data_IF_852255552580
#
_entry.id   IF_852255552580
#
_cell.length_a   1.000
_cell.length_b   1.000
_cell.length_c   1.000
_cell.angle_alpha   90.00
_cell.angle_beta   90.00
_cell.angle_gamma   90.00
#
_symmetry.space_group_name_H-M   'P 1'
#
loop_
_entity.id
_entity.type
_entity.pdbx_description
1 polymer ?
#
# COMPACT_ATOMS: atom_id res chain seq x y z
N UNK A 1 44.26 34.74 -15.63
CA UNK A 1 43.24 35.30 -15.46
C UNK A 1 42.42 35.62 -16.62
N UNK A 2 41.78 34.95 -16.93
CA UNK A 2 40.22 35.11 -17.82
C UNK A 2 39.34 36.27 -17.42
N UNK A 3 39.51 37.54 -18.40
CA UNK A 3 39.29 39.01 -18.19
C UNK A 3 37.74 38.70 -17.64
N UNK A 4 37.57 39.43 -16.45
CA UNK A 4 36.17 39.83 -15.85
C UNK A 4 34.93 40.20 -17.03
N UNK A 5 35.06 40.41 -18.07
CA UNK A 5 34.35 40.57 -19.11
C UNK A 5 34.24 39.53 -19.69
N UNK A 6 33.94 38.17 -19.85
CA UNK A 6 33.46 37.12 -20.06
C UNK A 6 32.20 36.79 -19.19
N UNK A 7 32.30 36.98 -17.98
CA UNK A 7 31.30 36.69 -17.02
C UNK A 7 30.28 37.02 -16.85
N UNK A 8 30.25 38.81 -17.71
CA UNK A 8 28.59 39.51 -17.96
C UNK A 8 27.39 39.46 -18.78
N UNK A 9 27.97 38.46 -19.73
CA UNK A 9 27.66 37.94 -21.03
C UNK A 9 25.87 36.53 -20.80
N UNK A 10 26.70 35.43 -19.32
CA UNK A 10 26.30 34.30 -19.18
C UNK A 10 24.96 34.60 -18.54
N UNK A 11 23.41 34.41 -19.20
CA UNK A 11 22.42 34.38 -18.30
C UNK A 11 22.77 33.75 -16.64
N UNK A 12 21.76 34.70 -16.27
CA UNK A 12 21.98 34.04 -14.62
C UNK A 12 20.88 33.07 -14.52
N UNK A 13 20.93 31.92 -13.43
CA UNK A 13 20.37 30.43 -13.54
C UNK A 13 18.48 30.02 -13.44
N UNK A 14 18.50 31.85 -12.74
CA UNK A 14 16.75 32.18 -13.08
C UNK A 14 16.42 32.33 -14.50
N UNK A 15 17.26 33.18 -15.39
CA UNK A 15 16.93 33.79 -16.82
C UNK A 15 16.92 32.05 -17.36
N UNK A 16 17.98 31.37 -17.26
CA UNK A 16 17.91 30.16 -17.83
C UNK A 16 17.04 29.06 -17.60
N UNK A 17 16.34 28.66 -15.93
CA UNK A 17 15.17 28.02 -16.25
C UNK A 17 14.19 28.86 -16.35
N UNK A 18 14.08 30.11 -16.45
CA UNK A 18 12.76 30.93 -17.33
C UNK A 18 12.47 30.64 -18.56
N UNK A 19 14.06 30.89 -19.46
CA UNK A 19 13.98 30.30 -20.70
C UNK A 19 13.45 28.80 -20.89
N UNK A 20 14.15 27.76 -20.15
CA UNK A 20 13.54 26.73 -20.24
C UNK A 20 12.36 26.18 -19.50
N UNK A 21 11.52 27.06 -18.95
CA UNK A 21 10.54 26.90 -18.95
C UNK A 21 9.62 27.43 -19.90
N UNK A 22 9.94 28.53 -20.83
CA UNK A 22 9.36 28.79 -21.91
C UNK A 22 8.79 28.13 -22.69
N UNK A 23 10.46 27.41 -22.85
CA UNK A 23 10.55 26.56 -23.89
C UNK A 23 10.18 25.29 -23.83
N UNK A 24 9.74 25.06 -22.46
CA UNK A 24 8.59 23.00 -22.11
C UNK A 24 7.74 23.76 -22.14
N UNK A 25 7.11 25.10 -22.13
CA UNK A 25 5.59 25.51 -22.20
C UNK A 25 5.22 25.76 -23.67
N UNK A 26 6.23 25.84 -24.65
CA UNK A 26 5.82 26.65 -26.08
C UNK A 26 5.34 24.80 -26.92
N UNK A 27 5.89 23.28 -26.20
CA UNK A 27 6.17 22.17 -26.41
C UNK A 27 4.94 21.64 -25.43
N UNK A 28 4.63 22.14 -24.57
CA UNK A 28 3.51 21.51 -23.54
C UNK A 28 2.14 20.78 -24.14
N UNK A 29 1.38 19.94 -24.53
CA UNK A 29 0.42 19.61 -24.86
C UNK A 29 -0.70 20.90 -23.93
N UNK A 30 -2.15 21.11 -24.82
CA UNK A 30 -2.74 21.65 -23.86
C UNK A 30 -3.30 21.23 -23.02
N UNK A 31 -3.66 21.39 -21.60
CA UNK A 31 -4.05 20.71 -20.40
C UNK A 31 -5.78 20.71 -21.31
N UNK A 32 -5.69 18.95 -20.90
CA UNK A 32 -7.26 18.40 -21.27
C UNK A 32 -8.14 19.08 -19.92
N UNK A 33 -9.23 19.41 -20.55
CA UNK A 33 -10.53 19.42 -19.42
C UNK A 33 -11.63 18.64 -19.12
N UNK A 34 -11.16 17.27 -19.98
CA UNK A 34 -12.03 16.32 -19.81
C UNK A 34 -11.12 14.51 -20.09
N UNK A 35 -11.66 13.83 -20.14
CA UNK A 35 -10.82 12.24 -20.44
C UNK A 35 -10.67 12.39 -22.19
N UNK A 36 -11.30 12.99 -22.75
CA UNK A 36 -11.66 12.89 -24.33
C UNK A 36 -10.12 13.94 -24.60
N UNK A 37 -9.50 13.05 -24.78
CA UNK A 37 -7.68 13.91 -25.42
C UNK A 37 -6.92 13.09 -25.93
N UNK A 38 -6.08 13.31 -26.71
CA UNK A 38 -5.38 12.34 -27.19
C UNK A 38 -3.49 12.13 -26.15
N UNK A 39 -3.22 11.06 -26.40
CA UNK A 39 -1.75 10.97 -25.24
C UNK A 39 -0.88 11.34 -26.53
N UNK A 40 0.00 12.14 -26.36
CA UNK A 40 1.33 12.62 -27.21
C UNK A 40 2.22 11.35 -27.05
N UNK A 41 3.09 10.67 -28.17
CA UNK A 41 4.05 10.06 -27.85
C UNK A 41 5.09 10.03 -26.69
N UNK A 42 5.46 10.78 -26.03
CA UNK A 42 6.49 11.49 -25.28
C UNK A 42 5.69 11.43 -24.01
N UNK A 43 4.52 10.93 -23.59
CA UNK A 43 4.02 10.85 -22.84
C UNK A 43 3.51 9.18 -22.68
N UNK A 44 3.02 8.59 -23.79
CA UNK A 44 2.75 6.95 -23.64
C UNK A 44 4.56 6.20 -23.44
N UNK A 45 5.15 7.07 -23.89
CA UNK A 45 6.97 5.83 -23.29
C UNK A 45 7.71 6.30 -22.13
N UNK A 46 8.32 5.55 -21.59
CA UNK A 46 9.46 6.12 -20.49
C UNK A 46 10.50 6.86 -21.24
N UNK A 47 11.25 7.53 -19.86
CA UNK A 47 12.27 8.46 -20.13
C UNK A 47 13.18 7.53 -21.11
N UNK A 48 14.05 6.50 -21.20
CA UNK A 48 14.29 5.92 -22.02
C UNK A 48 13.98 5.14 -23.59
N UNK A 49 12.44 5.80 -24.02
CA UNK A 49 11.86 5.37 -24.75
C UNK A 49 11.10 4.27 -25.15
N UNK A 50 11.29 3.30 -24.18
CA UNK A 50 10.21 2.36 -23.98
C UNK A 50 8.59 2.35 -24.11
N UNK A 51 7.97 1.51 -24.65
CA UNK A 51 6.31 1.20 -23.98
C UNK A 51 6.04 1.58 -22.69
N UNK A 52 5.42 2.47 -22.74
CA UNK A 52 4.91 2.51 -20.88
C UNK A 52 3.71 2.82 -20.89
N UNK A 53 2.54 2.98 -21.66
CA UNK A 53 1.18 3.19 -21.82
C UNK A 53 0.78 1.86 -22.27
N UNK A 54 0.03 0.74 -21.35
CA UNK A 54 -0.18 -0.32 -21.98
C UNK A 54 -1.57 -0.83 -22.36
N UNK A 55 -2.58 0.35 -21.95
CA UNK A 55 -3.82 0.28 -21.67
C UNK A 55 -4.63 1.73 -21.72
N UNK A 56 -5.15 2.14 -22.63
CA UNK A 56 -5.69 3.34 -23.16
C UNK A 56 -7.03 3.11 -24.03
N UNK A 57 -8.20 2.32 -23.15
CA UNK A 57 -9.64 2.32 -23.36
C UNK A 57 -10.95 3.16 -22.40
N UNK A 58 -11.66 3.60 -23.35
CA UNK A 58 -13.11 4.49 -22.63
C UNK A 58 -13.78 3.18 -22.25
N UNK A 59 -14.20 3.12 -21.20
CA UNK A 59 -15.01 2.44 -20.84
C UNK A 59 -16.58 2.64 -21.03
N UNK A 60 -16.95 4.29 -20.96
CA UNK A 60 -18.17 4.84 -21.60
C UNK A 60 -17.47 6.15 -22.43
N UNK A 61 -18.51 6.46 -22.50
CA UNK A 61 -18.40 8.20 -23.33
C UNK A 61 -17.41 8.90 -22.59
N UNK A 62 -17.52 9.21 -21.01
CA UNK A 62 -16.84 9.92 -20.40
C UNK A 62 -16.06 9.05 -19.21
N UNK A 63 -15.32 7.85 -19.38
CA UNK A 63 -15.01 7.03 -18.45
C UNK A 63 -13.73 6.16 -19.09
N UNK A 64 -12.94 6.71 -18.78
CA UNK A 64 -11.55 6.71 -19.85
C UNK A 64 -10.33 5.79 -18.09
N UNK A 65 -9.98 4.80 -18.95
CA UNK A 65 -8.85 4.02 -17.88
C UNK A 65 -7.71 4.39 -18.61
N UNK A 66 -6.55 4.70 -18.09
CA UNK A 66 -4.88 4.40 -18.30
C UNK A 66 -4.22 3.53 -17.40
N UNK A 67 -3.63 2.56 -17.84
CA UNK A 67 -2.86 1.76 -17.55
C UNK A 67 -1.45 1.98 -17.72
N UNK A 68 -0.40 2.57 -16.54
CA UNK A 68 0.95 2.84 -17.27
C UNK A 68 2.13 1.59 -16.94
N UNK A 69 2.83 0.45 -17.50
CA UNK A 69 4.01 0.00 -16.92
C UNK A 69 5.00 -0.48 -17.98
N UNK A 70 5.82 -1.02 -17.90
CA UNK A 70 6.47 -1.63 -18.62
C UNK A 70 6.53 -3.08 -18.60
N UNK A 71 7.41 -3.42 -19.53
CA UNK A 71 7.77 -5.44 -20.09
C UNK A 71 8.29 -5.81 -18.32
N UNK A 72 9.53 -4.99 -18.04
CA UNK A 72 10.09 -5.78 -16.93
C UNK A 72 9.22 -5.41 -15.61
N UNK A 73 8.54 -4.73 -15.66
CA UNK A 73 7.39 -4.48 -14.30
C UNK A 73 6.47 -5.88 -14.62
N UNK A 74 5.75 -5.51 -15.78
CA UNK A 74 5.16 -6.41 -16.05
C UNK A 74 5.35 -7.84 -15.42
N UNK A 75 6.87 -8.07 -16.17
CA UNK A 75 7.23 -9.78 -15.74
C UNK A 75 7.46 -10.24 -14.21
N UNK A 76 8.12 -8.51 -13.72
CA UNK A 76 8.04 -9.18 -12.25
C UNK A 76 6.65 -9.34 -11.08
N UNK A 77 5.80 -8.57 -11.88
CA UNK A 77 4.55 -8.86 -10.99
C UNK A 77 4.07 -9.63 -11.73
N UNK A 78 4.03 -10.40 -12.82
CA UNK A 78 3.40 -11.66 -13.10
C UNK A 78 4.00 -13.12 -12.36
N UNK A 79 5.39 -12.80 -12.25
CA UNK A 79 6.40 -13.66 -11.64
C UNK A 79 6.02 -13.72 -10.35
N UNK A 80 5.63 -12.91 -9.36
CA UNK A 80 5.25 -12.37 -7.83
C UNK A 80 4.41 -13.27 -7.39
N UNK A 81 4.79 -14.01 -6.21
CA UNK A 81 3.59 -14.11 -5.18
C UNK A 81 2.93 -13.74 -4.34
N UNK A 82 2.97 -12.30 -3.63
CA UNK A 82 2.39 -11.81 -3.11
C UNK A 82 2.22 -10.12 -4.13
N UNK A 83 1.32 -10.10 -4.49
CA UNK A 83 0.99 -8.80 -5.47
C UNK A 83 0.31 -7.74 -3.76
N UNK A 84 0.80 -6.68 -4.30
CA UNK A 84 -0.11 -5.16 -2.95
C UNK A 84 -0.35 -4.61 -4.21
N UNK A 85 -1.95 -4.29 -3.74
CA UNK A 85 -2.81 -3.13 -4.59
C UNK A 85 -3.58 -2.02 -3.28
N UNK A 86 -3.24 -0.74 -4.08
CA UNK A 86 -3.89 0.54 -3.22
C UNK A 86 -4.19 1.63 -4.43
N UNK A 87 -5.24 2.38 -3.88
CA UNK A 87 -6.09 3.63 -4.74
C UNK A 87 -5.73 4.59 -3.83
N UNK A 88 -5.04 5.64 -3.91
CA UNK A 88 -4.74 6.92 -3.82
C UNK A 88 -5.40 7.90 -4.03
N UNK A 89 -6.20 8.83 -3.16
CA UNK A 89 -7.10 10.08 -3.37
C UNK A 89 -6.97 11.20 -2.99
N UNK A 90 -5.56 11.71 -2.98
CA UNK A 90 -5.56 13.29 -3.15
C UNK A 90 -4.25 13.47 -4.07
N UNK A 91 -3.66 12.96 -4.43
CA UNK A 91 -2.63 13.27 -5.50
C UNK A 91 -2.87 12.65 -7.53
N UNK A 92 -4.22 12.57 -7.10
CA UNK A 92 -5.02 12.12 -8.86
C UNK A 92 -5.18 13.45 -9.58
N UNK A 93 -4.92 13.73 -10.99
CA UNK A 93 -5.50 14.30 -11.87
C UNK A 93 -6.80 14.55 -11.83
N UNK A 94 -7.37 15.43 -11.90
CA UNK A 94 -8.80 16.14 -11.62
C UNK A 94 -10.19 15.94 -12.03
N UNK A 95 -9.39 15.12 -13.10
CA UNK A 95 -10.24 14.37 -14.83
C UNK A 95 -10.42 13.01 -14.07
N UNK A 96 -9.38 12.01 -13.26
CA UNK A 96 -9.86 11.03 -12.65
C UNK A 96 -10.07 11.18 -11.03
N UNK A 97 -10.99 9.82 -11.02
CA UNK A 97 -11.49 9.53 -9.43
C UNK A 97 -10.18 9.25 -7.93
N UNK A 98 -9.13 8.22 -8.86
CA UNK A 98 -8.19 7.77 -8.26
C UNK A 98 -7.06 7.08 -9.00
N UNK A 99 -5.87 7.53 -8.67
CA UNK A 99 -4.27 6.45 -8.76
C UNK A 99 -4.60 5.32 -8.23
N UNK A 100 -4.57 4.07 -8.78
CA UNK A 100 -4.84 2.82 -8.38
C UNK A 100 -3.11 2.09 -8.58
N UNK A 101 -2.54 1.96 -7.54
CA UNK A 101 -1.47 1.02 -7.90
C UNK A 101 -1.22 -0.26 -7.99
N UNK A 102 -0.48 -1.22 -8.61
CA UNK A 102 0.10 -2.73 -8.06
C UNK A 102 1.46 -2.83 -7.80
N UNK A 103 1.72 -3.49 -7.25
CA UNK A 103 2.86 -3.56 -6.30
C UNK A 103 3.06 -5.32 -6.52
N UNK A 104 4.14 -5.62 -7.13
CA UNK A 104 4.78 -6.62 -7.09
C UNK A 104 5.68 -6.81 -5.51
N UNK A 105 5.67 -8.33 -4.67
CA UNK A 105 6.52 -8.24 -3.64
C UNK A 105 7.54 -9.17 -3.98
N UNK A 106 8.68 -8.77 -3.52
CA UNK A 106 9.96 -9.57 -3.74
C UNK A 106 10.81 -9.39 -2.96
N UNK A 107 11.60 -10.55 -2.42
CA UNK A 107 12.73 -10.32 -1.42
C UNK A 107 12.46 -9.43 -0.23
N UNK A 108 11.05 -9.03 0.03
CA UNK A 108 10.18 -8.22 1.43
C UNK A 108 10.47 -6.90 0.76
N UNK A 109 10.48 -6.77 -0.41
CA UNK A 109 10.60 -4.99 -0.90
C UNK A 109 9.37 -4.85 -1.82
N UNK A 110 8.61 -3.83 -1.97
CA UNK A 110 7.44 -3.67 -2.62
C UNK A 110 8.16 -3.03 -3.98
N UNK A 111 7.57 -3.04 -4.73
CA UNK A 111 8.46 -2.79 -6.79
C UNK A 111 6.41 -2.42 -6.86
N UNK A 112 6.34 -0.65 -7.30
CA UNK A 112 5.62 -0.88 -8.77
C UNK A 112 5.73 -0.83 -9.56
N UNK A 113 4.65 -1.92 -9.81
CA UNK A 113 4.78 -2.10 -11.05
C UNK A 113 3.77 -1.21 -12.11
N UNK A 114 2.57 -1.53 -12.13
CA UNK A 114 1.01 -0.72 -12.51
C UNK A 114 0.83 0.61 -11.69
N UNK A 115 0.49 1.52 -12.66
CA UNK A 115 -0.10 2.68 -12.42
C UNK A 115 -1.10 3.09 -13.23
N UNK A 116 -2.13 2.91 -12.76
CA UNK A 116 -3.96 2.95 -13.03
C UNK A 116 -4.03 4.81 -12.98
N UNK A 117 -4.88 4.89 -13.99
CA UNK A 117 -5.96 6.03 -13.90
C UNK A 117 -6.84 5.70 -13.83
N UNK A 118 -7.85 5.53 -12.94
CA UNK A 118 -9.39 5.51 -13.31
C UNK A 118 -10.52 6.20 -13.07
N UNK A 119 -11.55 6.00 -13.40
CA UNK A 119 -12.33 6.84 -13.38
C UNK A 119 -13.33 6.92 -12.50
N UNK A 120 -13.52 5.82 -12.30
CA UNK A 120 -14.43 6.04 -10.48
C UNK A 120 -13.52 4.60 -9.79
N UNK A 121 -14.53 4.53 -8.84
CA UNK A 121 -14.18 3.53 -7.47
C UNK A 121 -14.90 2.16 -7.71
N UNK A 122 -15.53 2.06 -8.90
CA UNK A 122 -17.08 1.25 -8.91
C UNK A 122 -16.11 -0.02 -9.20
N UNK A 123 -16.83 -1.28 -8.69
CA UNK A 123 -16.61 -3.19 -8.81
C UNK A 123 -16.22 -3.36 -10.41
N UNK A 124 -17.11 -2.71 -11.15
CA UNK A 124 -16.97 -3.05 -12.78
C UNK A 124 -15.53 -2.12 -13.40
N UNK A 125 -15.31 -1.22 -12.98
CA UNK A 125 -14.18 -0.78 -13.13
C UNK A 125 -12.57 -1.49 -12.91
N UNK A 126 -13.04 -2.01 -11.46
CA UNK A 126 -11.49 -2.97 -11.09
C UNK A 126 -11.70 -3.69 -11.79
N UNK A 127 -12.75 -4.57 -11.92
CA UNK A 127 -13.19 -5.95 -13.04
C UNK A 127 -12.75 -5.67 -14.56
N UNK A 128 -12.58 -4.79 -14.71
CA UNK A 128 -11.96 -4.06 -16.57
C UNK A 128 -11.19 -4.33 -16.66
N UNK A 129 -10.57 -3.36 -15.68
CA UNK A 129 -8.59 -3.24 -14.95
C UNK A 129 -8.20 -4.17 -14.68
N UNK A 130 -8.34 -5.50 -14.22
CA UNK A 130 -7.84 -6.96 -14.38
C UNK A 130 -8.57 -7.90 -15.62
N UNK A 131 -8.83 -7.38 -15.86
CA UNK A 131 -9.39 -8.18 -17.67
C UNK A 131 -8.60 -7.26 -18.21
N UNK A 132 -8.51 -6.38 -18.38
CA UNK A 132 -6.93 -6.24 -19.41
C UNK A 132 -5.73 -6.51 -19.27
N UNK A 133 -5.39 -6.68 -17.74
CA UNK A 133 -4.08 -7.11 -17.03
C UNK A 133 -3.90 -8.28 -17.07
N UNK A 134 -4.94 -9.40 -17.06
CA UNK A 134 -4.88 -10.72 -17.58
C UNK A 134 -4.73 -10.99 -19.19
N UNK A 135 -5.46 -10.08 -19.96
CA UNK A 135 -5.08 -10.48 -21.32
C UNK A 135 -4.03 -9.87 -21.57
N UNK A 136 -3.13 -8.65 -21.33
CA UNK A 136 -1.58 -8.49 -21.38
C UNK A 136 -0.93 -9.34 -20.74
N UNK A 137 -1.10 -10.24 -19.45
CA UNK A 137 -0.36 -11.52 -19.68
C UNK A 137 -0.37 -12.78 -20.35
N UNK A 138 -1.53 -12.56 -20.97
CA UNK A 138 -1.72 -14.36 -21.91
C UNK A 138 -1.09 -13.42 -23.21
N UNK A 139 -0.99 -12.08 -23.20
CA UNK A 139 -0.11 -11.56 -24.73
C UNK A 139 1.49 -11.60 -24.60
N UNK A 140 1.58 -11.90 -23.28
CA UNK A 140 3.29 -12.26 -23.12
C UNK A 140 3.47 -13.57 -22.55
N UNK A 141 2.51 -14.27 -22.61
CA UNK A 141 3.02 -15.76 -22.51
C UNK A 141 2.92 -16.26 -20.98
N UNK A 142 2.23 -15.09 -20.24
CA UNK A 142 2.41 -15.23 -18.44
C UNK A 142 1.25 -16.04 -17.93
N UNK A 143 1.19 -16.80 -16.78
CA UNK A 143 0.53 -16.77 -15.95
C UNK A 143 0.61 -15.63 -15.03
N UNK A 144 -0.53 -14.88 -14.65
CA UNK A 144 -1.09 -14.01 -13.78
C UNK A 144 -2.39 -14.66 -12.41
N UNK A 145 -1.00 -15.62 -12.06
CA UNK A 145 -2.00 -16.34 -10.57
C UNK A 145 -1.26 -15.81 -9.21
N UNK A 146 -1.34 -14.48 -8.85
CA UNK A 146 -0.90 -14.29 -7.50
C UNK A 146 -1.45 -15.53 -5.94
N UNK A 147 -0.74 -16.10 -5.45
CA UNK A 147 -1.32 -16.71 -4.35
C UNK A 147 -1.63 -16.03 -2.86
N UNK A 148 -1.03 -14.74 -2.95
CA UNK A 148 -1.31 -13.70 -2.08
C UNK A 148 -2.00 -11.94 -2.27
N UNK A 149 -3.16 -11.40 -2.72
CA UNK A 149 -3.24 -10.46 -2.99
C UNK A 149 -3.44 -9.17 -1.63
N UNK A 150 -2.60 -8.71 -1.15
CA UNK A 150 -2.82 -7.41 0.02
C UNK A 150 -3.52 -6.39 -0.49
N UNK A 151 -4.25 -5.66 -0.03
CA UNK A 151 -4.91 -4.46 -0.54
C UNK A 151 -4.82 -3.59 0.90
N UNK A 152 -4.93 -2.36 0.72
CA UNK A 152 -5.29 -1.45 1.86
C UNK A 152 -6.28 -1.29 2.97
N UNK A 153 -7.46 -2.64 2.17
CA UNK A 153 -8.18 -3.28 3.52
C UNK A 153 -7.08 -4.35 4.02
N UNK A 154 -6.22 -4.24 4.98
CA UNK A 154 -6.06 -5.66 5.60
C UNK A 154 -6.97 -5.13 6.97
N UNK A 155 -7.81 -6.52 6.62
CA UNK A 155 -9.04 -6.67 7.66
C UNK A 155 -8.70 -6.63 8.65
N UNK A 156 -7.23 -7.59 9.09
CA UNK A 156 -6.25 -7.59 10.27
C UNK A 156 -6.06 -6.04 10.62
N UNK A 157 -5.39 -5.05 9.84
CA UNK A 157 -5.36 -3.69 10.65
C UNK A 157 -6.62 -3.22 10.33
N UNK A 158 -7.74 -3.48 10.02
CA UNK A 158 -9.27 -2.35 10.33
C UNK A 158 -9.78 -3.25 11.09
N UNK A 159 -9.84 -4.27 11.49
CA UNK A 159 -9.93 -4.89 13.31
C UNK A 159 -9.49 -3.78 14.17
N UNK A 160 -7.89 -4.16 13.63
CA UNK A 160 -7.00 -3.02 15.16
C UNK A 160 -7.39 -1.76 15.24
N UNK A 161 -7.71 -0.74 13.83
CA UNK A 161 -8.18 0.19 13.64
C UNK A 161 -10.05 0.69 13.69
N UNK A 162 -11.00 -0.29 13.59
CA UNK A 162 -11.99 0.14 14.23
C UNK A 162 -12.30 -0.46 15.67
N UNK A 163 -11.42 -1.08 16.03
CA UNK A 163 -11.79 -1.69 17.80
C UNK A 163 -11.03 0.19 18.50
N UNK A 164 -10.15 0.80 18.05
CA UNK A 164 -9.48 2.10 18.06
C UNK A 164 -10.86 3.14 18.44
N UNK A 165 -11.34 2.92 16.66
CA UNK A 165 -12.42 3.86 16.35
C UNK A 165 -13.39 3.84 17.62
N UNK A 166 -13.62 2.51 17.80
CA UNK A 166 -15.22 1.97 18.58
C UNK A 166 -14.52 2.39 19.92
N UNK A 167 -13.27 2.11 20.84
CA UNK A 167 -13.45 2.28 22.13
C UNK A 167 -13.29 4.23 22.05
N UNK A 168 -12.99 4.95 20.95
CA UNK A 168 -13.40 6.37 21.04
C UNK A 168 -14.76 6.79 20.99
N UNK A 169 -15.42 5.94 19.95
CA UNK A 169 -17.13 6.25 19.18
C UNK A 169 -17.90 5.58 20.96
N UNK A 170 -17.99 4.90 21.78
CA UNK A 170 -17.90 4.21 22.77
C UNK A 170 -17.84 5.29 24.14
N UNK A 171 -16.99 6.00 24.01
CA UNK A 171 -16.52 6.79 24.95
C UNK A 171 -15.82 6.42 26.03
N UNK A 172 -14.70 5.10 25.85
CA UNK A 172 -14.10 4.67 26.49
C UNK A 172 -12.69 5.28 26.23
N UNK A 173 -12.51 6.37 25.52
CA UNK A 173 -10.94 7.29 25.45
C UNK A 173 -10.33 7.53 26.98
N UNK A 174 -10.63 7.94 27.47
CA UNK A 174 -10.35 8.43 28.61
C UNK A 174 -10.40 6.95 29.77
N UNK A 175 -11.04 6.20 29.64
CA UNK A 175 -10.47 5.06 30.76
C UNK A 175 -9.81 4.02 29.90
N UNK A 176 -9.70 3.47 28.40
CA UNK A 176 -8.65 3.46 27.95
C UNK A 176 -7.10 4.07 27.90
N UNK A 177 -7.26 5.27 28.61
CA UNK A 177 -5.67 5.89 28.18
C UNK A 177 -5.57 5.85 30.24
N UNK A 178 -6.19 5.66 31.16
CA UNK A 178 -5.99 5.54 32.49
C UNK A 178 -6.47 4.26 32.93
N UNK A 179 -6.73 2.82 32.35
CA UNK A 179 -6.44 1.72 33.23
C UNK A 179 -5.78 0.63 32.44
N UNK A 180 -5.00 0.33 33.18
CA UNK A 180 -4.17 -0.54 32.49
C UNK A 180 -4.43 -2.20 32.29
N UNK A 181 -5.79 -2.20 32.68
CA UNK A 181 -6.32 -3.51 32.40
C UNK A 181 -6.99 -3.76 31.13
N UNK A 182 -7.80 -2.30 30.95
CA UNK A 182 -8.69 -2.54 29.75
C UNK A 182 -7.67 -2.30 28.72
N UNK A 183 -6.40 -1.30 28.80
CA UNK A 183 -5.93 -1.46 27.74
C UNK A 183 -5.09 -3.16 27.42
N UNK A 184 -4.83 -3.99 28.15
CA UNK A 184 -4.06 -5.10 28.21
C UNK A 184 -5.30 -6.26 27.35
N UNK A 185 -6.78 -6.45 27.66
CA UNK A 185 -7.70 -6.91 27.06
C UNK A 185 -7.97 -6.49 25.74
N UNK A 186 -8.14 -4.75 25.25
CA UNK A 186 -7.88 -4.26 24.43
C UNK A 186 -7.06 -4.86 23.02
N UNK A 187 -5.47 -4.56 23.54
CA UNK A 187 -4.64 -5.11 22.97
C UNK A 187 -4.88 -7.04 22.78
N UNK A 188 -5.08 -7.51 23.38
CA UNK A 188 -5.26 -8.97 22.99
C UNK A 188 -6.52 -9.00 22.04
N UNK A 189 -7.44 -8.62 22.09
CA UNK A 189 -8.55 -8.41 20.97
C UNK A 189 -8.04 -8.28 19.80
N UNK A 190 -6.98 -7.27 19.89
CA UNK A 190 -6.26 -6.60 18.72
C UNK A 190 -5.08 -7.91 18.04
N UNK A 191 -4.45 -8.49 18.81
CA UNK A 191 -2.90 -9.63 18.46
C UNK A 191 -3.94 -10.86 18.27
N UNK A 192 -5.52 -10.65 18.19
CA UNK A 192 -6.04 -11.99 17.28
C UNK A 192 -5.76 -12.34 16.07
N UNK A 193 -5.63 -11.51 15.62
CA UNK A 193 -5.31 -11.50 13.68
C UNK A 193 -4.13 -12.42 13.65
N UNK A 194 -2.99 -12.36 14.63
CA UNK A 194 -1.58 -12.70 14.74
C UNK A 194 -1.41 -14.06 15.26
N UNK A 195 -2.38 -15.06 15.57
CA UNK A 195 -2.58 -16.33 16.04
C UNK A 195 -2.91 -16.88 15.01
N UNK A 196 -2.65 -18.32 15.08
CA UNK A 196 -3.21 -19.22 14.18
C UNK A 196 -4.76 -19.58 13.63
N UNK A 197 -4.94 -19.15 12.49
CA UNK A 197 -6.35 -19.17 12.50
C UNK A 197 -7.45 -20.37 13.33
N UNK A 198 -6.81 -21.77 13.55
CA UNK A 198 -7.70 -22.46 14.05
C UNK A 198 -7.72 -22.15 15.35
N UNK A 199 -6.87 -21.25 16.40
CA UNK A 199 -6.82 -20.68 17.71
C UNK A 199 -8.11 -19.18 17.95
N UNK A 200 -8.32 -18.47 16.84
CA UNK A 200 -9.02 -17.67 17.00
C UNK A 200 -9.88 -17.51 18.18
N UNK A 201 -11.07 -18.42 17.48
CA UNK A 201 -12.62 -18.75 18.58
C UNK A 201 -12.54 -19.24 20.01
N UNK A 202 -11.93 -20.25 20.22
CA UNK A 202 -11.68 -20.94 20.96
C UNK A 202 -10.71 -20.29 22.37
N UNK A 203 -9.60 -18.85 21.47
CA UNK A 203 -8.73 -18.50 22.27
C UNK A 203 -9.63 -17.17 23.12
N UNK A 204 -10.37 -16.16 21.58
CA UNK A 204 -11.91 -15.34 22.30
C UNK A 204 -12.59 -15.89 23.20
N UNK A 205 -12.80 -17.54 23.14
CA UNK A 205 -13.95 -17.59 24.39
C UNK A 205 -13.47 -17.67 25.19
N UNK A 206 -12.37 -18.03 25.42
CA UNK A 206 -10.97 -17.93 26.76
C UNK A 206 -10.53 -16.74 27.50
N UNK A 207 -10.24 -16.08 26.68
CA UNK A 207 -10.09 -14.64 26.67
C UNK A 207 -11.26 -13.87 27.65
N UNK A 208 -12.69 -13.93 27.05
CA UNK A 208 -13.95 -13.68 27.52
C UNK A 208 -14.05 -14.46 29.19
N UNK A 209 -14.09 -15.70 29.12
CA UNK A 209 -14.00 -16.51 30.23
C UNK A 209 -13.34 -16.01 31.23
N UNK A 210 -12.07 -15.74 31.30
CA UNK A 210 -11.16 -15.04 32.28
C UNK A 210 -10.88 -13.64 32.20
N UNK A 211 -12.20 -12.63 31.69
CA UNK A 211 -12.24 -11.53 31.89
C UNK A 211 -12.81 -10.95 33.51
N UNK A 212 -12.43 -10.31 34.26
CA UNK A 212 -13.68 -9.80 35.40
C UNK A 212 -14.54 -9.22 34.52
N UNK A 213 -15.92 -9.64 35.55
CA UNK A 213 -17.26 -8.96 35.13
C UNK A 213 -17.06 -7.54 35.02
N UNK A 214 -16.71 -6.90 35.99
CA UNK A 214 -16.30 -5.24 35.69
C UNK A 214 -16.09 -4.82 34.53
N UNK A 215 -14.83 -5.46 34.02
CA UNK A 215 -14.21 -5.16 32.83
C UNK A 215 -14.73 -5.58 31.63
N UNK A 216 -15.57 -6.59 31.61
CA UNK A 216 -16.73 -7.24 30.91
C UNK A 216 -17.66 -6.62 30.93
N UNK A 217 -18.29 -6.05 31.54
CA UNK A 217 -19.57 -5.20 31.68
C UNK A 217 -18.73 -3.66 31.26
N UNK A 218 -17.60 -3.33 31.53
CA UNK A 218 -17.22 -1.70 30.81
C UNK A 218 -16.73 -2.35 29.38
N UNK A 219 -16.42 -2.82 28.64
CA UNK A 219 -16.17 -3.29 27.31
C UNK A 219 -17.29 -4.01 26.69
N UNK A 220 -18.86 -3.87 26.82
CA UNK A 220 -19.63 -4.94 26.94
C UNK A 220 -20.20 -4.76 25.03
N UNK A 221 -20.24 -3.38 24.97
CA UNK A 221 -20.13 -2.58 23.19
C UNK A 221 -19.06 -2.96 22.39
N UNK A 222 -17.82 -2.59 22.67
CA UNK A 222 -16.63 -3.33 22.37
C UNK A 222 -16.65 -5.20 21.76
N UNK A 223 -16.87 -6.03 22.65
CA UNK A 223 -16.92 -6.94 22.56
C UNK A 223 -18.25 -7.64 21.68
N UNK A 224 -19.07 -7.16 21.72
CA UNK A 224 -20.12 -7.46 21.15
C UNK A 224 -20.32 -7.26 19.40
N UNK A 225 -19.32 -5.76 19.53
CA UNK A 225 -19.16 -5.24 18.16
C UNK A 225 -17.61 -6.24 17.42
N UNK A 226 -16.92 -6.63 18.28
CA UNK A 226 -16.01 -7.60 17.84
C UNK A 226 -16.55 -8.87 17.07
N UNK A 227 -17.64 -9.63 18.52
CA UNK A 227 -18.00 -11.15 17.90
C UNK A 227 -19.01 -10.73 16.59
N UNK A 228 -19.78 -9.97 16.37
CA UNK A 228 -20.61 -9.70 15.62
C UNK A 228 -19.80 -9.13 13.86
N UNK A 229 -19.25 -8.15 14.03
CA UNK A 229 -18.61 -8.08 12.70
C UNK A 229 -16.89 -8.77 12.63
N UNK A 230 -16.42 -9.67 13.55
CA UNK A 230 -14.86 -9.97 12.92
C UNK A 230 -15.16 -11.15 13.33
N UNK A 231 -16.12 -12.04 13.99
CA UNK A 231 -16.37 -13.15 14.28
C UNK A 231 -17.20 -13.96 13.49
N UNK A 232 -18.50 -13.05 13.66
CA UNK A 232 -19.43 -14.13 12.55
C UNK A 232 -19.73 -13.29 11.15
N UNK A 233 -19.79 -12.03 10.83
CA UNK A 233 -19.70 -11.27 9.56
C UNK A 233 -18.68 -11.65 8.74
N UNK A 234 -17.15 -11.54 8.84
CA UNK A 234 -16.18 -11.89 7.94
C UNK A 234 -14.99 -12.57 8.59
N UNK A 235 -15.18 -13.30 7.28
CA UNK A 235 -14.67 -14.69 7.25
C UNK A 235 -13.03 -14.76 8.16
N UNK A 236 -12.56 -15.67 8.76
CA UNK A 236 -11.54 -15.65 9.58
C UNK A 236 -9.82 -15.32 8.53
N UNK A 237 -9.81 -16.52 8.08
CA UNK A 237 -8.60 -16.53 6.96
C UNK A 237 -8.87 -15.05 6.42
N UNK A 238 -9.42 -14.24 6.11
CA UNK A 238 -9.74 -12.28 5.26
C UNK A 238 -8.99 -11.89 5.81
N UNK A 239 -9.04 -11.98 7.82
CA UNK A 239 -8.42 -10.99 8.83
C UNK A 239 -7.45 -11.39 9.62
N UNK A 240 -7.10 -12.70 9.14
CA UNK A 240 -6.17 -13.46 10.15
C UNK A 240 -4.94 -12.93 9.18
N UNK A 241 -3.48 -12.75 9.98
CA UNK A 241 -2.18 -12.33 9.28
C UNK A 241 -1.43 -13.36 9.61
N UNK A 242 -1.69 -14.31 10.99
CA UNK A 242 -0.49 -15.17 11.20
C UNK A 242 0.44 -16.38 9.90
N UNK A 243 1.53 -16.10 9.75
CA UNK A 243 2.15 -16.86 8.87
C UNK A 243 2.47 -15.83 7.88
N UNK A 244 2.17 -14.87 7.89
CA UNK A 244 2.67 -14.00 6.41
C UNK A 244 3.61 -13.08 6.84
N UNK A 245 4.53 -13.67 5.73
CA UNK A 245 5.94 -12.60 6.04
C UNK A 245 5.60 -11.24 5.73
N UNK A 246 4.37 -10.53 5.50
CA UNK A 246 4.35 -8.99 4.98
C UNK A 246 3.13 -9.05 6.06
N UNK A 247 3.23 -8.65 7.18
CA UNK A 247 1.77 -7.91 7.91
C UNK A 247 1.79 -6.90 8.23
N UNK A 248 1.94 -6.10 7.28
CA UNK A 248 2.29 -4.41 7.18
C UNK A 248 2.21 -3.89 6.34
N UNK A 249 1.16 -3.12 5.63
CA UNK A 249 1.44 -2.10 4.36
C UNK A 249 2.32 -1.02 4.56
N UNK A 250 3.65 -1.20 5.41
CA UNK A 250 4.34 -0.26 5.64
C UNK A 250 5.60 -0.34 4.39
N UNK A 251 5.33 -1.04 3.22
CA UNK A 251 6.30 -1.49 2.42
C UNK A 251 5.49 -0.64 1.19
N UNK A 252 4.27 -0.26 1.16
CA UNK A 252 3.15 0.32 0.43
C UNK A 252 3.34 1.83 0.67
N UNK A 253 2.64 1.77 1.98
CA UNK A 253 2.93 3.19 2.79
C UNK A 253 3.95 4.03 2.47
N UNK A 254 5.16 3.30 2.98
CA UNK A 254 6.93 3.99 2.27
C UNK A 254 6.73 5.19 1.03
N UNK A 255 6.19 3.82 -0.30
CA UNK A 255 6.09 4.46 -1.45
C UNK A 255 4.72 5.22 -1.54
N UNK A 256 3.78 5.58 -1.22
CA UNK A 256 2.63 6.17 -1.61
C UNK A 256 3.20 7.57 -0.51
N UNK A 257 4.24 7.60 0.61
CA UNK A 257 4.36 8.39 1.41
C UNK A 257 5.63 9.47 0.61
N UNK A 258 6.16 8.97 0.13
CA UNK A 258 7.49 8.75 -0.98
C UNK A 258 6.57 10.02 -1.99
N UNK A 259 5.62 8.63 -2.82
CA UNK A 259 5.08 9.26 -3.48
C UNK A 259 4.48 10.57 -4.08
N UNK A 260 3.79 10.64 -2.70
CA UNK A 260 2.96 12.10 -2.39
C UNK A 260 4.34 13.31 -2.16
N UNK A 261 5.45 13.06 -1.32
CA UNK A 261 6.07 14.06 -1.43
C UNK A 261 6.81 14.31 -2.64
N UNK A 262 6.55 13.46 -3.47
CA UNK A 262 7.61 14.14 -5.10
C UNK A 262 6.22 14.42 -5.86
N UNK A 263 5.11 14.25 -5.55
CA UNK A 263 4.03 14.84 -6.51
C UNK A 263 3.47 16.41 -6.04
N UNK A 264 4.18 16.93 -5.18
CA UNK A 264 4.16 18.28 -3.71
C UNK A 264 3.30 19.43 -4.06
N UNK A 265 1.79 18.82 -5.38
CA UNK A 265 1.13 19.93 -5.90
C UNK A 265 0.10 18.92 -5.57
N UNK A 266 -1.45 19.44 -4.85
CA UNK A 266 -2.66 19.03 -5.10
C UNK A 266 -2.95 18.40 -6.61
N UNK A 267 -3.38 17.69 -6.93
CA UNK A 267 -4.20 17.55 -8.04
C UNK A 267 -3.41 18.19 -9.25
N UNK A 268 -1.90 17.52 -9.55
CA UNK A 268 -1.07 17.80 -10.73
C UNK A 268 -1.99 17.59 -12.16
N UNK A 269 -1.64 18.32 -12.91
CA UNK A 269 -2.15 18.33 -14.32
C UNK A 269 -1.76 16.78 -15.05
N UNK A 270 -2.35 16.49 -16.03
CA UNK A 270 -2.46 14.73 -16.40
C UNK A 270 -0.63 14.96 -17.02
N UNK A 271 -0.14 15.85 -17.64
CA UNK A 271 1.00 16.03 -18.41
C UNK A 271 2.16 16.31 -16.97
N UNK A 272 2.12 16.75 -16.39
CA UNK A 272 2.72 16.69 -14.65
C UNK A 272 2.89 14.98 -14.09
N UNK A 273 1.93 14.81 -13.90
CA UNK A 273 1.27 13.66 -13.77
C UNK A 273 1.76 12.09 -14.23
N UNK A 274 1.72 12.21 -15.55
CA UNK A 274 2.53 11.20 -16.18
C UNK A 274 4.30 11.12 -16.16
N UNK A 275 4.50 12.59 -16.26
CA UNK A 275 6.27 12.67 -16.01
C UNK A 275 6.66 12.24 -14.35
N UNK A 276 5.60 12.56 -13.61
CA UNK A 276 6.11 11.65 -12.41
C UNK A 276 5.86 10.35 -12.22
N UNK A 277 5.27 9.68 -13.51
CA UNK A 277 4.72 8.29 -13.48
C UNK A 277 6.27 7.55 -14.38
N UNK A 278 6.51 8.60 -15.34
CA UNK A 278 7.57 8.09 -15.99
C UNK A 278 9.26 8.15 -15.16
N UNK A 279 9.46 9.34 -14.37
CA UNK A 279 10.13 9.27 -12.94
C UNK A 279 10.25 8.61 -11.94
N UNK A 280 9.08 7.34 -11.69
CA UNK A 280 8.91 6.27 -10.86
C UNK A 280 9.48 4.73 -11.48
N UNK A 281 9.00 4.78 -12.86
CA UNK A 281 9.57 4.07 -13.80
C UNK A 281 11.05 3.98 -13.89
N UNK A 282 11.35 4.99 -14.27
CA UNK A 282 13.04 5.05 -14.08
C UNK A 282 13.95 4.84 -12.64
N UNK A 283 13.19 5.16 -11.66
CA UNK A 283 13.51 4.33 -10.20
C UNK A 283 13.42 3.27 -10.48
N UNK A 284 12.55 2.40 -11.07
CA UNK A 284 12.11 0.64 -10.64
C UNK A 284 13.08 0.65 -11.54
N UNK A 285 13.50 1.27 -12.62
CA UNK A 285 14.26 0.28 -13.13
C UNK A 285 15.74 0.30 -13.20
N UNK A 286 16.04 1.63 -12.07
CA UNK A 286 17.28 1.32 -11.33
C UNK A 286 17.80 0.85 -10.26
N UNK A 287 16.21 -0.41 -9.23
CA UNK A 287 16.10 -0.88 -8.53
C UNK A 287 16.30 -2.26 -8.98
N UNK A 288 15.45 -2.53 -10.47
CA UNK A 288 15.81 -3.58 -10.95
C UNK A 288 17.01 -4.69 -11.41
N UNK A 289 17.82 -3.31 -12.04
CA UNK A 289 19.03 -3.55 -12.30
C UNK A 289 19.73 -3.74 -11.45
N UNK A 290 20.02 -3.50 -9.85
CA UNK A 290 20.75 -3.36 -8.55
C UNK A 290 20.09 -4.84 -8.17
N UNK A 291 18.62 -5.46 -8.19
CA UNK A 291 18.61 -6.80 -8.03
C UNK A 291 18.69 -7.42 -8.95
N UNK A 292 18.79 -7.51 -10.71
CA UNK A 292 19.24 -8.73 -10.94
C UNK A 292 20.74 -8.76 -11.00
N UNK A 293 21.71 -7.60 -10.77
CA UNK A 293 22.90 -8.01 -10.33
C UNK A 293 23.29 -8.58 -8.70
N UNK A 294 22.54 -9.05 -8.25
CA UNK A 294 22.77 -9.19 -7.02
C UNK A 294 23.37 -8.62 -5.73
N UNK A 295 23.03 -7.22 -6.47
CA UNK A 295 23.61 -6.38 -5.38
C UNK A 295 22.35 -5.97 -4.56
N UNK A 296 21.76 -6.45 -3.18
CA UNK A 296 21.25 -6.68 -2.03
C UNK A 296 20.24 -5.45 -2.00
N UNK A 297 18.64 -5.30 -2.11
CA UNK A 297 18.27 -4.21 -2.12
C UNK A 297 17.84 -3.71 -0.65
N UNK A 298 17.62 -2.70 -0.29
CA UNK A 298 17.57 -2.14 0.82
C UNK A 298 17.14 -2.76 2.16
N UNK A 299 17.95 -2.93 3.10
CA UNK A 299 18.39 -3.96 4.28
C UNK A 299 16.56 -3.02 5.18
N UNK A 300 15.65 -4.48 5.83
CA UNK A 300 14.60 -4.17 6.60
C UNK A 300 14.74 -3.34 7.78
N UNK A 301 14.43 -1.96 8.23
CA UNK A 301 14.68 -1.31 9.99
C UNK A 301 14.80 -2.14 10.32
N UNK A 302 15.76 -2.18 10.80
CA UNK A 302 16.26 -2.64 12.68
C UNK A 302 14.58 -3.03 13.53
N UNK A 303 13.80 -2.09 13.46
CA UNK A 303 13.05 -2.14 14.79
C UNK A 303 11.48 -3.65 13.95
N UNK A 304 11.76 -3.38 12.51
CA UNK A 304 10.93 -4.23 12.36
C UNK A 304 11.17 -5.48 12.05
N UNK A 305 12.62 -5.81 11.99
CA UNK A 305 13.49 -7.20 11.93
C UNK A 305 13.24 -7.46 13.75
N UNK A 306 13.37 -6.52 14.77
CA UNK A 306 13.34 -7.28 15.57
C UNK A 306 11.68 -7.57 16.03
N UNK A 307 10.89 -6.75 15.75
CA UNK A 307 9.26 -6.93 16.20
C UNK A 307 9.31 -8.25 15.24
N UNK A 308 9.36 -8.90 14.16
CA UNK A 308 9.16 -10.10 13.56
C UNK A 308 9.92 -10.65 14.02
N UNK A 309 11.27 -10.90 14.94
CA UNK A 309 12.08 -12.23 15.63
C UNK A 309 10.67 -12.39 16.83
N UNK A 310 10.17 -11.34 17.65
CA UNK A 310 9.67 -11.57 18.63
C UNK A 310 8.73 -12.61 18.57
N UNK A 311 7.85 -12.17 17.72
CA UNK A 311 6.87 -12.78 16.81
C UNK A 311 7.13 -14.09 16.72
N UNK A 312 8.24 -14.52 15.63
CA UNK A 312 8.40 -15.89 15.57
C UNK A 312 9.04 -16.52 16.53
N UNK A 313 9.83 -16.07 17.34
CA UNK A 313 10.13 -16.86 18.88
C UNK A 313 8.89 -17.21 19.44
N UNK A 314 7.72 -16.25 19.92
CA UNK A 314 6.65 -16.89 20.74
C UNK A 314 5.82 -18.04 19.73
N UNK A 315 6.04 -17.85 18.17
CA UNK A 315 5.21 -18.80 17.83
C UNK A 315 6.05 -20.33 17.88
N UNK A 316 7.24 -20.26 17.78
CA UNK A 316 8.07 -21.45 18.50
C UNK A 316 7.68 -21.85 19.91
N UNK A 317 7.65 -21.10 20.30
CA UNK A 317 7.32 -21.43 21.96
C UNK A 317 6.15 -22.02 21.94
N UNK A 318 5.05 -21.65 21.12
CA UNK A 318 3.77 -22.14 21.22
C UNK A 318 3.72 -23.72 20.67
N UNK A 319 4.43 -23.66 19.81
CA UNK A 319 4.47 -25.04 18.77
C UNK A 319 5.52 -26.17 19.56
N UNK A 320 6.07 -25.58 20.17
CA UNK A 320 7.01 -26.46 20.98
C UNK A 320 6.17 -26.70 22.66
N UNK A 321 5.17 -26.57 22.60
CA UNK A 321 4.40 -26.69 23.75
C UNK A 321 4.85 -25.94 24.93
N UNK A 322 5.52 -25.25 25.05
CA UNK A 322 6.22 -23.94 26.04
C UNK A 322 5.39 -22.77 26.33
N UNK A 323 4.17 -22.94 25.87
CA UNK A 323 3.45 -21.30 25.92
C UNK A 323 2.01 -22.06 25.50
N UNK A 324 0.84 -21.49 26.30
CA UNK A 324 -0.17 -22.04 25.99
C UNK A 324 -1.09 -21.64 24.91
N UNK A 325 -1.56 -20.89 24.36
CA UNK A 325 -2.95 -19.98 23.64
C UNK A 325 -3.03 -19.30 24.00
N UNK A 326 -3.07 -18.82 25.23
CA UNK A 326 -3.43 -17.60 26.31
C UNK A 326 -2.08 -16.81 26.59
N UNK A 327 -1.12 -17.82 26.80
CA UNK A 327 0.14 -16.57 26.96
C UNK A 327 1.04 -16.19 25.34
N UNK A 328 0.26 -16.88 24.37
CA UNK A 328 1.32 -16.73 23.38
C UNK A 328 0.52 -15.58 23.00
N UNK A 329 -1.00 -15.32 22.74
CA UNK A 329 -1.76 -14.20 22.56
C UNK A 329 -0.88 -12.59 23.43
N UNK A 330 -0.69 -13.16 25.17
CA UNK A 330 -0.15 -12.13 25.98
C UNK A 330 0.62 -11.35 25.46
N UNK A 331 1.95 -12.77 25.06
CA UNK A 331 3.38 -12.42 24.30
C UNK A 331 2.80 -11.35 23.35
N UNK A 332 1.96 -11.51 22.24
CA UNK A 332 1.30 -10.87 20.98
C UNK A 332 0.84 -9.19 21.17
N UNK A 333 0.18 -9.55 22.28
CA UNK A 333 -0.24 -8.31 22.28
C UNK A 333 0.55 -6.87 23.02
N UNK A 334 1.78 -7.42 23.55
CA UNK A 334 3.21 -6.35 23.56
C UNK A 334 3.74 -6.03 22.10
N UNK A 335 3.38 -7.09 21.34
CA UNK A 335 4.06 -6.36 20.07
C UNK A 335 3.16 -5.25 19.23
N UNK A 336 1.39 -5.32 19.73
CA UNK A 336 0.94 -4.49 19.32
C UNK A 336 0.54 -3.15 19.32
N UNK A 337 1.22 -3.40 20.96
CA UNK A 337 1.64 -2.23 21.91
C UNK A 337 2.86 -1.31 21.72
N UNK A 338 3.28 -1.68 21.08
CA UNK A 338 4.94 -1.32 20.18
C UNK A 338 4.99 -0.38 18.96
N UNK A 339 3.53 -0.82 18.26
CA UNK A 339 3.40 -0.13 16.77
C UNK A 339 3.08 1.57 16.71
N UNK A 340 2.40 2.17 18.17
CA UNK A 340 2.43 3.56 18.38
C UNK A 340 3.69 4.19 18.05
N UNK A 341 4.10 4.60 17.05
CA UNK A 341 4.71 6.37 16.52
C UNK A 341 4.87 6.25 15.16
#
# INVERSE_FOLDING_TARGET
>A
MLSNTAIAILPSEREMNSGINKARRAITPIIPTTQLFDIPESYSKTLNKNEFLITDKMITRRQRILLFSTSEQLKMLFAAETIFMDGTFSTCPSMFDQVYTIHAIKYDQSFPCIFGLLPNRQKSTYHFMFRELKAVAVQMEMNFSPKLIMSDFEPGLLAVVALEVTIQRVGLSTTYNNDDDIKKYCRKLMALPLIPEALIEDTYDELIATMPSTLKDTLKDLLQYFQEQWLNKVPIFQWCVHGLNIRTNNNAEAFHSRFNRRVQINHPNIWSFIKLLQGEENHFHHMYVQFMAGLGTRSKQAKTVAIQRRMDKLGERYYDGALNAMEYLDGLSFVVAKRKK
#
